data_IF_773503015863
#
_entry.id   IF_773503015863
#
_cell.length_a   1.000
_cell.length_b   1.000
_cell.length_c   1.000
_cell.angle_alpha   90.00
_cell.angle_beta   90.00
_cell.angle_gamma   90.00
#
_symmetry.space_group_name_H-M   'P 1'
#
loop_
_entity.id
_entity.type
_entity.pdbx_description
1 polymer ?
#
# COMPACT_ATOMS: atom_id res chain seq x y z
N UNK A 1 14.61 -1.82 0.34
CA UNK A 1 14.19 -0.36 0.55
C UNK A 1 14.18 0.31 1.74
N UNK A 2 14.26 1.65 1.87
CA UNK A 2 14.13 2.22 3.24
C UNK A 2 12.79 2.43 3.70
N UNK A 3 11.96 2.67 4.38
CA UNK A 3 10.63 3.23 4.38
C UNK A 3 10.46 4.43 3.92
N UNK A 4 11.45 5.41 3.68
CA UNK A 4 10.51 6.67 3.16
C UNK A 4 10.69 5.86 1.51
N UNK A 5 11.54 5.29 0.89
CA UNK A 5 11.66 4.70 -0.71
C UNK A 5 10.39 3.77 -0.98
N UNK A 6 10.03 3.15 -0.02
CA UNK A 6 8.75 1.92 0.21
C UNK A 6 7.60 2.88 0.27
N UNK A 7 7.57 4.24 0.74
CA UNK A 7 6.22 5.28 1.03
C UNK A 7 6.34 5.89 -0.28
N UNK A 8 7.47 6.14 -1.19
CA UNK A 8 7.28 6.53 -2.42
C UNK A 8 7.36 5.91 -3.10
N UNK A 9 7.36 5.32 -3.65
CA UNK A 9 7.25 3.72 -4.73
C UNK A 9 5.77 3.95 -4.54
N UNK A 10 5.29 3.21 -3.09
CA UNK A 10 3.76 2.76 -2.91
C UNK A 10 2.99 3.81 -3.32
N UNK A 11 3.61 5.50 -2.88
CA UNK A 11 2.45 6.40 -3.12
C UNK A 11 2.16 6.86 -4.58
N UNK A 12 3.40 7.06 -5.58
CA UNK A 12 3.50 6.86 -6.45
C UNK A 12 2.10 5.93 -7.53
N UNK A 13 2.42 4.64 -7.47
CA UNK A 13 0.94 3.65 -7.53
C UNK A 13 -0.06 3.56 -7.10
N UNK A 14 -0.42 4.20 -6.01
CA UNK A 14 -1.42 4.43 -5.47
C UNK A 14 -2.20 6.16 -5.70
N UNK A 15 -1.41 6.75 -5.87
CA UNK A 15 -2.20 8.31 -5.99
C UNK A 15 -1.53 8.99 -7.27
N UNK A 16 -0.80 8.56 -7.56
CA UNK A 16 0.21 9.40 -8.96
C UNK A 16 1.01 10.42 -8.30
N UNK A 17 1.66 9.95 -6.99
CA UNK A 17 2.07 11.25 -6.80
C UNK A 17 3.38 10.75 -5.65
N UNK A 18 4.25 11.50 -4.62
CA UNK A 18 5.11 10.45 -4.23
C UNK A 18 4.93 10.55 -3.20
N UNK A 19 3.82 11.48 -2.72
CA UNK A 19 3.87 11.26 -0.69
C UNK A 19 2.25 10.42 -0.96
N UNK A 20 1.95 10.29 0.47
CA UNK A 20 0.63 9.74 1.00
C UNK A 20 -0.78 10.79 1.00
N UNK A 21 -1.29 10.79 0.55
CA UNK A 21 -2.96 11.88 0.93
C UNK A 21 -3.30 11.76 2.05
N UNK A 22 -3.49 12.32 3.23
CA UNK A 22 -3.31 12.62 4.53
C UNK A 22 -4.49 11.70 5.37
N UNK A 23 -5.47 11.56 4.03
CA UNK A 23 -6.59 10.53 5.12
C UNK A 23 -5.73 9.34 4.90
N UNK A 24 -5.18 8.71 4.29
CA UNK A 24 -4.82 7.38 3.84
C UNK A 24 -2.80 7.21 4.22
N UNK A 25 -2.74 7.79 5.02
CA UNK A 25 -1.33 7.58 5.66
C UNK A 25 -0.70 6.74 6.41
N UNK A 26 -1.85 6.35 7.49
CA UNK A 26 -1.80 5.21 8.16
C UNK A 26 -2.10 3.66 7.56
N UNK A 27 -2.83 4.29 7.02
CA UNK A 27 -3.12 2.69 5.47
C UNK A 27 -1.70 2.28 4.60
N UNK A 28 -0.73 3.51 4.05
CA UNK A 28 -0.06 3.33 3.48
C UNK A 28 1.37 3.07 4.28
N UNK A 29 1.77 2.98 5.91
CA UNK A 29 2.20 2.81 6.59
C UNK A 29 2.64 1.27 6.93
N UNK A 30 0.67 0.82 6.97
CA UNK A 30 0.19 -0.47 7.14
C UNK A 30 0.77 -1.72 5.85
N UNK A 31 0.44 -0.90 4.89
CA UNK A 31 1.01 -1.48 3.74
C UNK A 31 2.46 -1.46 3.02
N UNK A 32 3.22 -0.50 3.43
CA UNK A 32 4.46 -0.96 3.74
C UNK A 32 5.35 -1.90 4.52
N UNK A 33 5.11 -2.01 5.90
CA UNK A 33 5.21 -2.68 6.76
C UNK A 33 4.47 -4.19 6.20
N UNK A 34 4.05 -4.97 5.72
CA UNK A 34 2.88 -5.87 5.39
C UNK A 34 3.52 -5.73 4.10
N UNK A 35 4.56 -5.41 3.02
CA UNK A 35 5.32 -5.74 1.76
C UNK A 35 7.05 -5.94 2.47
N UNK A 36 6.94 -5.59 3.19
CA UNK A 36 8.17 -5.74 4.00
C UNK A 36 9.45 -5.17 2.89
N UNK A 37 9.06 -3.81 2.18
CA UNK A 37 9.97 -3.04 1.55
C UNK A 37 10.55 -3.75 0.30
N UNK A 38 9.56 -5.09 -0.18
CA UNK A 38 9.27 -5.76 -1.77
C UNK A 38 9.15 -4.67 -2.81
N UNK A 39 9.61 -4.24 -3.24
CA UNK A 39 9.04 -3.24 -4.59
C UNK A 39 8.07 -4.11 -5.18
N UNK A 40 8.12 -5.20 -5.88
CA UNK A 40 7.03 -5.43 -7.02
C UNK A 40 5.53 -6.04 -5.83
N UNK A 41 5.71 -5.92 -4.56
CA UNK A 41 4.80 -5.97 -3.61
C UNK A 41 3.60 -4.95 -3.37
N UNK A 42 4.97 -3.86 -3.65
CA UNK A 42 4.47 -2.21 -3.57
C UNK A 42 3.81 -2.13 -4.65
N UNK A 43 4.16 -2.14 -5.68
CA UNK A 43 3.62 -1.51 -6.92
C UNK A 43 2.32 -2.14 -7.50
N UNK A 44 1.92 -3.87 -7.33
CA UNK A 44 0.99 -4.45 -7.27
C UNK A 44 -0.05 -3.71 -6.11
N UNK A 45 0.35 -3.82 -4.91
CA UNK A 45 -0.91 -3.29 -3.92
C UNK A 45 -1.18 -1.74 -4.33
N UNK A 46 -0.30 -1.23 -4.54
CA UNK A 46 -0.50 0.48 -5.08
C UNK A 46 -1.25 0.31 -6.30
N UNK A 47 -0.95 -0.33 -7.03
CA UNK A 47 -1.69 -0.57 -8.36
C UNK A 47 -3.03 -0.93 -8.11
N UNK A 48 -3.64 -1.55 -7.01
CA UNK A 48 -4.68 -2.49 -6.66
C UNK A 48 -5.85 -1.56 -6.30
N UNK A 49 -5.15 -0.44 -5.68
CA UNK A 49 -5.70 0.58 -4.33
C UNK A 49 -5.76 1.65 -4.93
N UNK A 50 -5.68 1.89 -6.34
CA UNK A 50 -5.36 3.26 -6.88
C UNK A 50 -7.00 4.07 -7.01
N UNK A 51 -7.14 4.56 -6.65
CA UNK A 51 -8.56 5.12 -7.35
C UNK A 51 -10.00 5.44 -5.78
N UNK A 52 -9.69 4.37 -5.41
CA UNK A 52 -10.53 3.52 -4.27
C UNK A 52 -10.60 4.62 -3.26
N UNK A 53 -11.76 4.53 -2.55
CA UNK A 53 -11.61 4.94 -1.24
C UNK A 53 -11.03 4.90 -0.03
N UNK A 54 -10.96 5.32 1.31
CA UNK A 54 -10.40 4.44 2.53
C UNK A 54 -11.29 3.49 3.50
N UNK A 55 -12.60 3.06 3.01
CA UNK A 55 -13.02 2.17 3.60
C UNK A 55 -13.00 1.13 2.16
N UNK A 56 -12.71 1.11 1.18
CA UNK A 56 -12.01 0.11 0.27
C UNK A 56 -10.88 -0.17 0.68
N UNK A 57 -9.97 0.58 0.93
CA UNK A 57 -8.88 -0.28 1.19
C UNK A 57 -8.42 -0.60 2.54
N UNK A 58 -9.32 -0.30 4.02
CA UNK A 58 -9.46 -1.00 4.79
C UNK A 58 -9.89 -2.54 4.13
N UNK A 59 -10.88 -2.45 3.89
CA UNK A 59 -11.72 -3.83 3.24
C UNK A 59 -10.51 -4.51 2.93
N UNK A 60 -9.58 -4.54 1.50
CA UNK A 60 -8.86 -4.86 0.80
C UNK A 60 -7.52 -5.44 1.68
N UNK A 61 -7.24 -4.64 2.89
CA UNK A 61 -5.87 -4.45 3.34
C UNK A 61 -6.38 -5.87 4.33
N UNK A 62 -7.93 -5.78 5.08
CA UNK A 62 -8.15 -7.36 6.09
C UNK A 62 -8.02 -8.07 4.63
N UNK A 63 -8.51 -8.07 3.97
CA UNK A 63 -8.57 -9.67 2.85
C UNK A 63 -7.48 -9.82 2.39
N UNK A 64 -6.25 -9.34 2.30
CA UNK A 64 -4.59 -9.56 2.55
C UNK A 64 -4.32 -9.83 3.31
N UNK A 65 -4.79 -9.21 4.91
CA UNK A 65 -3.77 -10.10 6.34
C UNK A 65 -4.69 -11.62 5.87
N UNK A 66 -5.73 -11.70 5.84
CA UNK A 66 -6.77 -12.91 6.87
C UNK A 66 -6.26 -13.80 5.15
N UNK A 67 -5.78 -14.02 4.41
CA UNK A 67 -5.90 -15.03 3.31
C UNK A 67 -4.61 -15.53 3.70
N UNK A 68 -4.25 -16.92 4.22
CA UNK A 68 -3.23 -17.93 3.98
C UNK A 68 -2.65 -17.78 2.68
N UNK A 69 -1.43 -16.63 2.62
CA UNK A 69 -0.88 -15.89 1.12
C UNK A 69 0.65 -17.22 1.70
N UNK A 70 0.36 -18.76 0.17
CA UNK A 70 1.42 -19.11 -0.06
C UNK A 70 2.47 -18.36 -0.78
N UNK A 71 3.17 -17.91 -0.14
CA UNK A 71 4.20 -16.48 -0.89
C UNK A 71 5.95 -17.13 -0.74
#
# INVERSE_FOLDING_TARGET
>A
MDTTESLELFSWHAFKIPTPVESYTDLCTDVVEYCGGLPVALENIGSLLLGRSVAEWKSALEKLKTSPVDI
#
